data_IF_811217161494
#
_entry.id   IF_811217161494
#
_cell.length_a   1.000
_cell.length_b   1.000
_cell.length_c   1.000
_cell.angle_alpha   90.00
_cell.angle_beta   90.00
_cell.angle_gamma   90.00
#
_symmetry.space_group_name_H-M   'P 1'
#
loop_
_entity.id
_entity.type
_entity.pdbx_description
1 polymer ?
#
# COMPACT_ATOMS: atom_id res chain seq x y z
N UNK A 1 7.38 -27.72 -22.20
CA UNK A 1 7.79 -26.27 -21.69
C UNK A 1 8.54 -26.67 -20.75
N UNK A 2 9.78 -25.66 -20.80
CA UNK A 2 10.82 -26.21 -19.91
C UNK A 2 10.30 -25.42 -18.33
N UNK A 3 10.88 -26.53 -16.92
CA UNK A 3 10.24 -25.89 -15.89
C UNK A 3 10.80 -24.39 -15.93
N UNK A 4 11.69 -23.79 -15.91
CA UNK A 4 11.80 -22.07 -16.15
C UNK A 4 10.38 -21.61 -16.90
N UNK A 5 9.86 -22.07 -17.92
CA UNK A 5 9.26 -21.19 -18.55
C UNK A 5 7.95 -20.90 -17.84
N UNK A 6 7.32 -22.57 -16.84
CA UNK A 6 6.14 -22.74 -16.20
C UNK A 6 6.40 -21.54 -15.07
N UNK A 7 8.10 -22.00 -14.55
CA UNK A 7 8.17 -20.79 -13.67
C UNK A 7 7.74 -19.37 -13.28
N UNK A 8 8.50 -19.07 -14.78
CA UNK A 8 7.87 -17.38 -15.04
C UNK A 8 7.05 -17.23 -15.53
N UNK A 9 5.94 -18.25 -15.94
CA UNK A 9 4.58 -18.14 -16.75
C UNK A 9 3.56 -17.73 -14.77
N UNK A 10 4.21 -19.12 -13.78
CA UNK A 10 3.54 -18.49 -12.74
C UNK A 10 3.52 -17.64 -11.54
N UNK A 11 5.05 -17.13 -11.98
CA UNK A 11 5.13 -15.36 -11.48
C UNK A 11 4.81 -14.48 -11.92
N UNK A 12 4.34 -14.45 -13.26
CA UNK A 12 3.45 -13.62 -13.59
C UNK A 12 2.23 -13.40 -13.49
N UNK A 13 1.59 -14.69 -13.33
CA UNK A 13 0.35 -14.99 -12.90
C UNK A 13 0.16 -14.64 -11.61
N UNK A 14 0.76 -14.78 -10.93
CA UNK A 14 0.53 -14.36 -9.01
C UNK A 14 0.61 -12.92 -9.35
N UNK A 15 1.87 -12.14 -10.07
CA UNK A 15 1.69 -10.80 -10.15
C UNK A 15 0.42 -10.26 -10.72
N UNK A 16 0.06 -10.95 -11.47
CA UNK A 16 -1.67 -10.38 -12.09
C UNK A 16 -2.77 -10.51 -11.34
N UNK A 17 -2.31 -11.42 -10.32
CA UNK A 17 -3.36 -11.75 -8.69
C UNK A 17 -3.19 -10.88 -8.03
N UNK A 18 -2.36 -9.90 -7.52
CA UNK A 18 -1.68 -9.41 -6.08
C UNK A 18 -2.77 -8.19 -6.39
N UNK A 19 -3.42 -7.81 -5.52
CA UNK A 19 -4.26 -6.56 -5.50
C UNK A 19 -3.53 -5.13 -5.25
N UNK A 20 -3.58 -4.14 -5.79
CA UNK A 20 -2.66 -2.84 -5.42
C UNK A 20 -2.52 -2.49 -4.17
N UNK A 21 -1.51 -2.37 -3.72
CA UNK A 21 -1.82 -2.06 -1.77
C UNK A 21 -2.57 -0.56 -1.63
N UNK A 22 -4.07 -1.10 -0.89
CA UNK A 22 -5.04 0.01 -0.38
C UNK A 22 -4.16 1.35 -0.78
N UNK A 23 -4.92 2.44 -1.40
CA UNK A 23 -4.47 3.81 -1.65
C UNK A 23 -4.58 4.68 -0.96
N UNK A 24 -4.52 4.53 0.58
CA UNK A 24 -4.86 5.45 2.17
C UNK A 24 -3.93 6.58 2.50
N UNK A 25 -2.61 5.96 1.96
CA UNK A 25 -1.66 6.90 3.25
C UNK A 25 -0.55 7.76 1.68
N UNK A 26 -0.72 7.56 0.59
CA UNK A 26 0.43 8.11 -0.42
C UNK A 26 -0.50 9.04 -1.11
N UNK A 27 -0.35 10.18 -0.27
CA UNK A 27 -0.54 11.51 -0.62
C UNK A 27 -0.22 12.15 -2.22
N UNK A 28 -0.94 11.54 -2.83
CA UNK A 28 -0.70 12.22 -4.46
C UNK A 28 0.69 11.47 -5.07
N UNK A 29 0.84 10.29 -4.25
CA UNK A 29 1.43 9.30 -5.32
C UNK A 29 1.14 8.49 -5.99
N UNK A 30 0.37 9.00 -7.07
CA UNK A 30 -0.72 7.64 -8.16
C UNK A 30 -0.03 8.54 -9.52
N UNK A 31 0.04 7.04 -10.49
CA UNK A 31 0.21 7.79 -11.68
C UNK A 31 -0.87 7.86 -12.81
N UNK A 32 -0.96 8.82 -13.43
CA UNK A 32 -2.80 9.47 -14.14
C UNK A 32 -2.47 9.23 -15.29
N UNK A 33 -3.65 9.61 -15.89
CA UNK A 33 -3.45 9.85 -17.38
C UNK A 33 -3.40 11.37 -17.58
N UNK A 34 -3.85 12.12 -16.98
CA UNK A 34 -4.14 13.60 -16.98
C UNK A 34 -3.14 14.70 -16.19
N UNK A 35 -2.78 15.97 -16.30
CA UNK A 35 -2.75 17.01 -15.97
C UNK A 35 -3.67 17.75 -15.22
N UNK A 36 -3.92 18.24 -13.78
CA UNK A 36 -4.69 19.35 -13.27
C UNK A 36 -3.95 20.37 -13.31
N UNK A 37 -4.59 21.78 -13.91
CA UNK A 37 -4.13 23.07 -13.46
C UNK A 37 -5.15 24.03 -13.59
N UNK A 38 -5.26 25.06 -12.03
CA UNK A 38 -6.48 25.94 -12.18
C UNK A 38 -5.96 26.99 -13.33
N UNK A 39 -6.86 27.90 -13.68
CA UNK A 39 -7.04 28.29 -14.90
C UNK A 39 -7.06 29.85 -14.04
N UNK A 40 -8.64 29.75 -13.16
CA UNK A 40 -8.75 31.17 -12.73
C UNK A 40 -9.12 31.42 -11.82
N UNK A 41 -9.58 32.16 -10.70
CA UNK A 41 -10.09 32.64 -9.57
C UNK A 41 -10.96 33.65 -9.56
N UNK A 42 -12.49 33.84 -9.81
CA UNK A 42 -13.13 34.58 -10.11
C UNK A 42 -14.13 34.99 -9.59
N UNK A 43 -14.74 36.28 -8.88
CA UNK A 43 -13.90 37.08 -8.78
C UNK A 43 -12.45 37.14 -8.45
N UNK A 44 -11.78 37.80 -8.77
CA UNK A 44 -10.05 37.94 -7.98
C UNK A 44 -10.68 38.74 -6.30
N UNK A 45 -10.06 37.72 -5.21
CA UNK A 45 -9.51 38.67 -4.36
C UNK A 45 -8.70 38.39 -3.65
N UNK A 46 -7.96 39.82 -3.28
CA UNK A 46 -6.53 40.45 -2.84
C UNK A 46 -6.80 39.33 -1.54
N UNK A 47 -5.41 38.53 -1.66
CA UNK A 47 -4.35 37.54 -1.08
C UNK A 47 -4.97 36.13 -1.02
N UNK A 48 -6.01 36.23 -1.72
CA UNK A 48 -6.54 34.39 -1.99
C UNK A 48 -5.63 33.80 -3.35
N UNK A 49 -5.33 33.10 -2.77
CA UNK A 49 -4.67 32.06 -3.83
C UNK A 49 -4.94 30.50 -3.80
N UNK A 50 -5.34 30.09 -4.91
CA UNK A 50 -5.48 28.70 -5.39
C UNK A 50 -4.61 28.15 -6.45
N UNK A 51 -3.85 27.08 -6.45
CA UNK A 51 -3.13 26.81 -7.39
C UNK A 51 -3.27 24.80 -7.05
N UNK A 52 -3.21 24.18 -8.72
CA UNK A 52 -2.89 23.10 -8.10
C UNK A 52 -1.23 22.68 -7.96
N UNK A 53 -1.04 21.67 -7.52
CA UNK A 53 0.02 20.94 -6.77
C UNK A 53 -0.10 19.36 -7.30
N UNK A 54 1.25 18.72 -7.27
CA UNK A 54 1.62 17.42 -7.27
C UNK A 54 0.55 16.83 -8.63
N UNK A 55 1.44 17.75 -9.80
CA UNK A 55 0.51 17.34 -11.16
C UNK A 55 -0.98 18.01 -11.01
N UNK A 56 -1.74 18.48 -10.26
CA UNK A 56 -3.07 18.23 -9.96
C UNK A 56 -3.74 17.36 -9.48
N UNK A 57 -3.14 16.24 -8.49
CA UNK A 57 -3.54 15.66 -7.04
C UNK A 57 -4.54 16.43 -6.48
N UNK A 58 -3.50 17.61 -6.28
CA UNK A 58 -3.98 18.46 -4.95
C UNK A 58 -4.15 19.55 -5.27
N UNK A 59 -4.70 20.24 -4.65
CA UNK A 59 -5.06 22.11 -4.74
C UNK A 59 -4.44 22.51 -3.73
N UNK A 60 -3.44 23.39 -3.58
CA UNK A 60 -3.25 24.30 -2.07
C UNK A 60 -4.12 26.03 -2.42
N UNK A 61 -4.90 25.87 -1.40
CA UNK A 61 -5.15 27.28 -0.59
C UNK A 61 -4.12 28.25 -0.09
N UNK A 62 -4.01 29.10 -0.23
CA UNK A 62 -3.52 30.04 0.83
C UNK A 62 -4.28 31.50 1.11
N UNK A 63 -4.67 31.45 1.87
CA UNK A 63 -5.62 32.44 2.94
C UNK A 63 -4.88 33.61 3.36
N UNK A 64 -4.43 34.29 2.44
CA UNK A 64 -3.51 35.90 2.85
C UNK A 64 -5.31 37.02 3.25
N UNK A 65 -6.47 36.63 2.98
CA UNK A 65 -7.35 37.45 3.41
C UNK A 65 -7.61 37.59 4.75
N UNK A 66 -8.22 39.06 5.24
CA UNK A 66 -8.94 39.38 6.45
C UNK A 66 -10.09 37.90 7.06
N UNK A 67 -10.43 37.43 6.01
CA UNK A 67 -11.64 36.85 6.32
C UNK A 67 -11.89 34.91 5.85
N UNK A 68 -12.41 34.29 6.91
CA UNK A 68 -12.51 32.76 6.67
C UNK A 68 -12.65 32.53 4.95
N UNK A 69 -12.29 31.45 4.66
CA UNK A 69 -12.65 30.56 3.48
C UNK A 69 -13.00 29.57 3.46
N UNK A 70 -14.22 29.30 3.14
CA UNK A 70 -14.65 28.27 3.25
C UNK A 70 -15.04 27.24 1.62
N UNK A 71 -14.81 26.01 1.80
CA UNK A 71 -14.39 25.16 0.54
C UNK A 71 -15.69 24.13 0.61
N UNK A 72 -16.65 23.97 0.03
CA UNK A 72 -17.90 23.38 -0.32
C UNK A 72 -17.54 22.30 -1.16
N UNK A 73 -18.16 21.00 -0.08
CA UNK A 73 -17.91 19.78 -0.89
C UNK A 73 -16.38 18.95 -0.50
N UNK A 74 -15.62 19.60 0.33
CA UNK A 74 -14.48 19.09 0.06
C UNK A 74 -14.52 17.71 1.55
N UNK A 75 -14.17 16.77 1.13
CA UNK A 75 -14.08 15.47 1.82
C UNK A 75 -13.56 16.04 3.67
N UNK A 76 -12.02 16.35 3.35
CA UNK A 76 -11.54 16.12 4.40
C UNK A 76 -10.10 16.26 3.93
N UNK A 77 -9.62 17.33 4.76
CA UNK A 77 -7.76 17.76 4.51
C UNK A 77 -7.52 18.60 5.84
N UNK A 78 -6.34 19.22 6.13
CA UNK A 78 -5.93 19.57 7.90
C UNK A 78 -6.54 20.85 7.97
N UNK A 79 -8.04 21.06 7.60
CA UNK A 79 -8.78 22.61 8.14
C UNK A 79 -9.92 22.10 8.94
N UNK A 80 -10.57 22.92 9.69
CA UNK A 80 -11.57 22.64 10.38
C UNK A 80 -13.04 22.20 9.72
N UNK A 81 -13.58 21.44 9.90
CA UNK A 81 -14.67 21.43 8.96
C UNK A 81 -15.92 22.63 9.59
N UNK A 82 -16.86 22.49 8.20
CA UNK A 82 -18.17 23.81 8.80
C UNK A 82 -19.03 22.55 9.90
N UNK A 83 -19.75 23.34 10.76
CA UNK A 83 -20.81 22.57 11.64
C UNK A 83 -21.86 21.81 11.14
N UNK A 84 -22.13 21.60 9.69
CA UNK A 84 -22.85 20.62 8.90
C UNK A 84 -22.37 19.74 8.17
N UNK A 85 -20.65 19.69 8.85
CA UNK A 85 -19.82 18.55 7.84
C UNK A 85 -19.94 19.19 6.39
N UNK A 86 -20.70 20.08 5.73
CA UNK A 86 -20.85 20.40 4.09
C UNK A 86 -19.36 20.54 3.20
N UNK A 87 -18.64 20.90 4.10
CA UNK A 87 -17.24 21.94 3.75
C UNK A 87 -16.32 22.32 4.73
N UNK A 88 -15.25 22.09 4.09
CA UNK A 88 -13.97 23.06 5.33
C UNK A 88 -13.44 24.32 5.01
N UNK A 89 -13.06 25.22 6.50
CA UNK A 89 -13.34 26.01 7.03
C UNK A 89 -11.49 26.51 6.95
N UNK A 90 -10.70 27.27 6.47
CA UNK A 90 -9.30 28.00 5.78
C UNK A 90 -9.74 29.16 6.91
N UNK A 91 -8.93 29.78 7.81
CA UNK A 91 -8.31 30.36 8.90
C UNK A 91 -7.79 31.71 8.05
N UNK A 92 -8.08 33.05 8.01
CA UNK A 92 -7.18 33.94 7.76
C UNK A 92 -5.55 33.64 8.38
N UNK A 93 -4.56 33.79 7.16
CA UNK A 93 -3.40 33.11 7.28
C UNK A 93 -3.16 32.14 6.99
N UNK A 94 -3.78 31.19 7.01
CA UNK A 94 -3.88 29.89 7.16
C UNK A 94 -3.49 29.74 5.49
N UNK A 95 -2.53 27.78 5.32
CA UNK A 95 -2.75 27.25 4.51
C UNK A 95 -3.24 26.01 4.42
N UNK A 96 -3.92 25.60 3.08
CA UNK A 96 -4.65 24.13 3.57
C UNK A 96 -4.63 23.70 1.95
N UNK A 97 -3.72 22.44 1.97
CA UNK A 97 -4.14 21.18 1.02
C UNK A 97 -5.15 20.59 0.98
N UNK A 98 -5.45 19.95 -0.12
CA UNK A 98 -6.45 18.84 0.12
C UNK A 98 -6.72 18.61 -1.68
N UNK A 99 -7.21 17.11 -1.55
CA UNK A 99 -7.72 16.50 -2.96
C UNK A 99 -9.51 17.00 -3.18
N UNK A 100 -9.46 17.32 -4.34
CA UNK A 100 -11.13 17.68 -5.25
C UNK A 100 -11.34 16.88 -6.04
N UNK A 101 -12.87 15.97 -5.48
CA UNK A 101 -12.92 14.99 -6.81
C UNK A 101 -13.46 15.70 -7.97
N UNK A 102 -13.85 16.53 -8.27
CA UNK A 102 -13.72 17.81 -9.40
C UNK A 102 -12.28 17.68 -10.01
N UNK A 103 -11.42 18.39 -9.55
CA UNK A 103 -10.13 18.51 -10.10
C UNK A 103 -9.10 17.79 -10.35
N UNK A 104 -9.11 16.56 -9.50
CA UNK A 104 -8.19 15.35 -9.24
C UNK A 104 -8.34 15.13 -10.63
N UNK A 105 -7.43 14.75 -11.45
CA UNK A 105 -7.21 13.21 -12.70
C UNK A 105 -7.21 12.09 -11.75
N UNK A 106 -6.66 11.42 -10.96
CA UNK A 106 -7.04 10.49 -10.10
C UNK A 106 -8.10 9.77 -10.49
N UNK A 107 -8.44 8.36 -10.57
CA UNK A 107 -9.22 7.49 -10.85
C UNK A 107 -10.04 8.03 -12.28
N UNK A 108 -9.90 9.18 -12.92
CA UNK A 108 -9.99 9.42 -14.66
C UNK A 108 -8.94 9.13 -16.13
N UNK A 109 -9.88 8.67 -16.59
CA UNK A 109 -9.40 8.72 -18.03
C UNK A 109 -9.74 9.62 -19.18
N UNK A 110 -8.74 10.45 -19.61
CA UNK A 110 -9.11 11.44 -20.54
C UNK A 110 -8.00 11.32 -21.15
N UNK A 111 -8.39 11.34 -22.80
CA UNK A 111 -7.53 11.08 -23.71
C UNK A 111 -6.29 12.23 -24.28
N UNK A 112 -5.29 11.67 -25.13
CA UNK A 112 -4.29 12.20 -25.06
C UNK A 112 -4.73 13.66 -25.73
N UNK A 113 -3.95 14.85 -25.34
CA UNK A 113 -5.04 15.89 -26.20
C UNK A 113 -6.63 16.65 -25.49
N UNK A 114 -7.09 15.74 -25.16
CA UNK A 114 -8.18 16.02 -24.64
C UNK A 114 -8.51 17.07 -23.45
N UNK A 115 -9.75 17.87 -23.04
CA UNK A 115 -9.20 18.93 -21.88
C UNK A 115 -11.02 18.63 -21.38
N UNK A 116 -10.80 18.30 -20.02
CA UNK A 116 -11.68 18.60 -19.28
C UNK A 116 -12.12 19.72 -18.08
N UNK A 117 -12.81 20.86 -18.58
CA UNK A 117 -13.05 22.11 -17.53
C UNK A 117 -13.60 21.34 -15.78
N UNK A 118 -13.29 21.71 -14.97
CA UNK A 118 -13.92 22.10 -14.02
C UNK A 118 -13.47 22.83 -12.97
N UNK A 119 -15.33 23.34 -12.09
CA UNK A 119 -15.01 24.40 -11.52
C UNK A 119 -15.42 24.14 -9.73
N UNK A 120 -15.07 25.07 -8.75
CA UNK A 120 -14.94 24.72 -7.57
C UNK A 120 -15.27 26.21 -6.99
N UNK A 121 -16.31 25.90 -6.32
CA UNK A 121 -17.05 26.93 -5.96
C UNK A 121 -16.64 27.24 -4.12
N UNK A 122 -15.84 28.76 -3.69
CA UNK A 122 -15.89 29.03 -2.29
C UNK A 122 -16.72 29.68 -2.35
N UNK A 123 -16.49 30.52 -0.62
CA UNK A 123 -17.34 31.55 0.06
C UNK A 123 -15.84 32.11 0.91
N UNK A 124 -16.60 33.61 0.82
CA UNK A 124 -14.87 34.33 1.28
C UNK A 124 -15.89 34.88 2.55
N UNK A 125 -15.72 34.77 3.90
CA UNK A 125 -16.54 36.10 5.14
C UNK A 125 -17.83 35.01 5.84
N UNK A 126 -18.16 33.88 5.37
CA UNK A 126 -19.11 33.38 5.71
C UNK A 126 -18.80 32.17 6.64
N UNK A 127 -18.42 32.35 7.64
CA UNK A 127 -17.31 31.03 8.39
C UNK A 127 -17.74 31.22 9.78
N UNK A 128 -18.40 32.47 10.35
CA UNK A 128 -18.91 32.74 12.13
C UNK A 128 -20.62 32.55 12.02
N UNK A 129 -21.04 31.45 12.92
CA UNK A 129 -22.48 31.48 13.08
C UNK A 129 -23.45 32.77 13.26
N UNK A 130 -22.81 33.85 13.06
CA UNK A 130 -23.18 35.03 13.13
C UNK A 130 -23.49 36.04 11.43
N UNK A 131 -23.37 35.35 10.75
CA UNK A 131 -23.41 35.97 9.37
C UNK A 131 -23.95 34.80 8.39
N UNK A 132 -25.60 34.76 9.44
CA UNK A 132 -26.05 33.64 7.57
C UNK A 132 -26.16 34.53 6.57
N UNK A 133 -25.72 34.54 6.11
CA UNK A 133 -25.64 35.27 4.21
C UNK A 133 -24.81 36.19 3.32
N UNK A 134 -23.68 36.19 4.57
CA UNK A 134 -22.74 37.25 3.75
C UNK A 134 -21.34 37.17 3.00
N UNK A 135 -21.37 35.75 2.86
CA UNK A 135 -20.00 35.42 2.14
C UNK A 135 -19.78 35.90 0.52
N UNK A 136 -19.12 36.59 0.27
CA UNK A 136 -18.85 36.82 -1.26
C UNK A 136 -18.49 35.01 -2.04
N UNK A 137 -18.94 34.93 -3.06
CA UNK A 137 -18.93 33.72 -3.83
C UNK A 137 -17.52 33.87 -4.78
N UNK A 138 -16.63 32.89 -4.53
CA UNK A 138 -15.58 32.63 -5.75
C UNK A 138 -15.32 31.25 -5.87
N UNK A 139 -15.07 31.67 -7.92
CA UNK A 139 -15.49 30.65 -8.58
C UNK A 139 -13.63 30.26 -9.10
N UNK A 140 -13.43 28.96 -8.49
CA UNK A 140 -12.28 28.24 -8.91
C UNK A 140 -12.35 27.60 -9.91
N UNK A 141 -11.54 27.99 -10.88
CA UNK A 141 -11.97 27.56 -12.62
C UNK A 141 -10.16 26.65 -12.82
N UNK A 142 -10.64 25.68 -13.48
CA UNK A 142 -9.08 24.64 -14.03
C UNK A 142 -9.80 23.87 -14.82
N UNK A 143 -8.70 23.42 -15.42
CA UNK A 143 -8.65 22.03 -16.89
C UNK A 143 -7.91 21.33 -16.58
N UNK A 144 -8.07 19.81 -16.54
CA UNK A 144 -7.79 18.68 -16.45
C UNK A 144 -7.17 18.04 -18.61
N UNK A 145 -5.89 18.02 -18.39
CA UNK A 145 -5.19 18.02 -19.75
C UNK A 145 -4.65 16.37 -19.82
N UNK A 146 -5.15 15.70 -20.97
CA UNK A 146 -5.13 14.40 -21.19
C UNK A 146 -3.29 14.21 -21.73
N UNK A 147 -2.78 13.09 -21.18
CA UNK A 147 -1.47 13.38 -21.31
C UNK A 147 -1.36 12.25 -22.65
N UNK A 148 0.22 12.11 -23.45
CA UNK A 148 0.60 11.04 -24.59
C UNK A 148 1.04 10.03 -23.68
N UNK A 149 0.18 8.59 -23.56
CA UNK A 149 0.84 7.43 -23.00
C UNK A 149 1.91 6.63 -23.73
N UNK A 150 3.26 6.52 -22.47
CA UNK A 150 4.17 5.51 -23.01
C UNK A 150 3.93 4.70 -24.21
N UNK A 151 4.93 3.88 -24.97
CA UNK A 151 5.06 2.68 -25.82
C UNK A 151 5.18 1.83 -24.26
N UNK A 152 4.36 1.20 -23.85
CA UNK A 152 4.64 0.09 -22.91
C UNK A 152 5.09 -1.02 -22.79
N UNK A 153 5.00 -1.39 -23.90
CA UNK A 153 5.80 -3.05 -24.59
C UNK A 153 7.46 -2.77 -24.61
N UNK A 154 8.08 -1.42 -24.84
CA UNK A 154 9.23 -1.18 -24.80
C UNK A 154 9.96 -1.15 -23.17
N UNK A 155 9.08 -0.99 -21.99
CA UNK A 155 9.20 -0.76 -20.81
C UNK A 155 9.78 -2.14 -20.35
N UNK A 156 8.53 -2.94 -20.71
CA UNK A 156 8.89 -4.40 -20.41
C UNK A 156 9.69 -5.24 -21.02
N UNK A 157 10.40 -4.53 -22.23
CA UNK A 157 11.19 -5.27 -22.90
C UNK A 157 12.85 -5.24 -22.51
N UNK A 158 12.38 -3.76 -22.04
CA UNK A 158 13.85 -3.51 -21.45
C UNK A 158 14.09 -4.18 -20.11
N UNK A 159 13.30 -4.18 -19.38
CA UNK A 159 13.19 -4.68 -17.98
C UNK A 159 13.29 -6.52 -18.35
N UNK A 160 13.19 -7.18 -19.11
CA UNK A 160 12.88 -8.38 -19.79
C UNK A 160 14.68 -8.55 -20.09
N UNK A 161 15.12 -7.82 -21.10
CA UNK A 161 16.63 -7.91 -21.27
C UNK A 161 17.23 -7.35 -20.52
N UNK A 162 17.30 -6.65 -19.21
CA UNK A 162 18.23 -6.78 -18.40
C UNK A 162 18.11 -7.65 -17.70
N UNK A 163 17.08 -8.39 -16.85
CA UNK A 163 17.19 -9.96 -16.32
C UNK A 163 18.06 -10.59 -16.94
N UNK A 164 17.60 -10.88 -18.70
CA UNK A 164 18.60 -12.05 -19.28
C UNK A 164 19.65 -11.68 -19.41
N UNK A 165 20.31 -10.29 -19.29
CA UNK A 165 21.23 -9.62 -19.09
C UNK A 165 22.26 -10.46 -17.73
N UNK A 166 21.68 -9.98 -17.08
CA UNK A 166 22.29 -10.14 -15.78
C UNK A 166 22.49 -11.65 -15.31
N UNK A 167 21.92 -12.40 -16.18
CA UNK A 167 21.28 -14.07 -15.79
C UNK A 167 22.43 -14.34 -16.67
N UNK A 168 22.80 -13.98 -17.70
CA UNK A 168 23.73 -14.73 -18.77
C UNK A 168 25.27 -14.41 -18.21
N UNK A 169 25.37 -12.90 -17.97
CA UNK A 169 26.65 -12.54 -17.53
C UNK A 169 26.92 -13.41 -16.44
N UNK A 170 25.84 -13.59 -15.30
CA UNK A 170 26.41 -14.40 -14.23
C UNK A 170 26.68 -15.87 -14.52
N UNK A 171 26.18 -16.26 -15.53
CA UNK A 171 26.91 -17.64 -15.88
C UNK A 171 28.08 -17.72 -16.82
N UNK A 172 28.72 -16.41 -17.46
CA UNK A 172 29.49 -16.32 -18.36
C UNK A 172 30.95 -16.01 -17.81
N UNK A 173 30.58 -15.12 -16.56
CA UNK A 173 31.99 -13.99 -16.19
C UNK A 173 32.32 -15.19 -14.91
N UNK A 174 34.01 -15.17 -14.38
CA UNK A 174 34.39 -15.73 -13.61
C UNK A 174 33.83 -15.44 -12.33
N UNK A 175 34.04 -14.20 -12.19
CA UNK A 175 33.54 -13.41 -10.77
C UNK A 175 31.99 -12.82 -10.97
N UNK A 176 31.14 -14.21 -11.19
CA UNK A 176 29.64 -13.84 -11.09
C UNK A 176 29.12 -13.50 -9.55
N UNK A 177 30.23 -13.58 -8.96
CA UNK A 177 29.77 -12.85 -7.38
C UNK A 177 30.00 -11.31 -7.29
N UNK A 178 30.89 -10.79 -7.81
CA UNK A 178 31.11 -9.55 -8.06
C UNK A 178 29.94 -8.92 -8.77
N UNK A 179 29.68 -9.35 -9.93
CA UNK A 179 28.62 -8.61 -10.79
C UNK A 179 27.33 -8.58 -9.77
N UNK A 180 26.94 -9.77 -9.26
CA UNK A 180 25.71 -9.48 -8.57
C UNK A 180 25.62 -8.41 -7.26
N UNK A 181 26.80 -8.32 -7.22
CA UNK A 181 26.91 -6.83 -5.54
C UNK A 181 27.00 -5.88 -6.74
N UNK A 182 27.57 -5.94 -7.82
CA UNK A 182 27.19 -4.53 -8.13
C UNK A 182 25.99 -4.10 -9.02
N UNK A 183 25.54 -5.60 -9.71
CA UNK A 183 23.75 -5.15 -10.03
C UNK A 183 23.00 -5.07 -8.74
N UNK A 184 23.45 -5.29 -7.53
CA UNK A 184 22.38 -5.45 -6.64
C UNK A 184 22.73 -3.92 -5.97
N UNK A 185 23.72 -3.30 -5.74
CA UNK A 185 24.05 -1.69 -5.37
C UNK A 185 23.35 -0.91 -6.49
N UNK A 186 23.35 -0.88 -7.70
CA UNK A 186 22.92 -0.19 -8.54
C UNK A 186 21.38 -0.53 -8.71
N UNK A 187 21.02 -1.55 -8.48
CA UNK A 187 19.05 -1.84 -8.12
C UNK A 187 18.98 -1.08 -6.89
N UNK A 188 19.53 -0.97 -5.65
CA UNK A 188 19.76 -0.17 -4.95
C UNK A 188 18.92 1.21 -4.86
N UNK A 189 20.45 1.89 -5.52
CA UNK A 189 20.84 3.03 -5.71
C UNK A 189 19.64 3.56 -6.42
N UNK A 190 19.16 2.51 -8.06
CA UNK A 190 17.99 3.04 -8.78
C UNK A 190 16.81 3.01 -7.88
N UNK A 191 16.43 2.04 -6.89
CA UNK A 191 15.67 2.35 -5.82
C UNK A 191 15.22 3.35 -4.71
N UNK A 192 16.54 3.77 -4.74
CA UNK A 192 16.73 4.89 -3.52
C UNK A 192 16.65 5.91 -3.71
N UNK A 193 17.16 6.64 -5.45
CA UNK A 193 16.55 7.37 -6.45
C UNK A 193 14.86 7.50 -6.70
N UNK A 194 14.34 6.34 -7.22
CA UNK A 194 13.24 6.30 -7.11
C UNK A 194 12.09 6.97 -5.81
N UNK A 195 12.46 6.33 -5.02
CA UNK A 195 11.89 7.23 -3.38
C UNK A 195 11.83 8.61 -3.17
N UNK A 196 13.52 9.05 -3.68
CA UNK A 196 13.97 10.16 -3.28
C UNK A 196 13.11 11.12 -4.21
N UNK A 197 12.74 10.79 -5.31
CA UNK A 197 12.46 11.56 -6.53
C UNK A 197 10.68 11.68 -6.07
N UNK A 198 9.90 10.49 -6.04
CA UNK A 198 8.59 10.41 -5.89
C UNK A 198 8.41 11.45 -4.40
N UNK A 199 9.33 10.94 -3.43
CA UNK A 199 8.90 11.83 -2.05
C UNK A 199 9.06 13.49 -2.66
N UNK A 200 10.35 13.93 -3.60
CA UNK A 200 10.17 15.34 -4.04
C UNK A 200 9.16 15.87 -4.86
N UNK A 201 8.22 15.17 -4.93
CA UNK A 201 7.00 15.39 -6.08
C UNK A 201 6.20 15.81 -4.89
N UNK A 202 6.03 15.50 -3.64
CA UNK A 202 4.92 15.60 -2.83
C UNK A 202 5.24 16.95 -1.97
N UNK A 203 4.10 17.74 -2.11
CA UNK A 203 4.85 19.04 -1.63
C UNK A 203 3.49 19.46 -0.69
N UNK A 204 2.59 18.69 -0.33
CA UNK A 204 1.99 18.52 0.88
C UNK A 204 1.59 17.85 1.87
N UNK A 205 2.50 17.38 2.24
CA UNK A 205 3.74 16.38 3.60
C UNK A 205 4.66 16.41 3.69
N UNK A 206 5.20 16.39 5.01
CA UNK A 206 6.69 16.43 5.47
C UNK A 206 7.38 15.33 4.88
N UNK A 207 8.90 15.86 4.43
CA UNK A 207 9.66 15.38 3.34
C UNK A 207 10.10 14.15 4.35
N UNK A 208 10.10 14.34 5.56
CA UNK A 208 11.29 13.00 6.07
C UNK A 208 9.66 12.02 6.45
N UNK A 209 8.58 12.03 6.73
CA UNK A 209 7.54 11.48 6.78
C UNK A 209 6.63 11.04 5.29
N UNK A 210 7.02 11.09 4.34
CA UNK A 210 6.98 10.98 2.94
C UNK A 210 7.72 9.99 2.62
N UNK A 211 9.04 10.57 2.82
CA UNK A 211 10.18 9.32 2.34
C UNK A 211 10.20 8.25 2.97
N UNK A 212 9.87 8.04 4.17
CA UNK A 212 9.64 6.92 5.08
C UNK A 212 8.54 5.85 4.77
N UNK A 213 7.82 6.89 4.50
CA UNK A 213 6.10 6.24 3.58
C UNK A 213 6.18 5.02 2.54
N UNK A 214 6.82 6.19 1.52
CA UNK A 214 7.41 5.70 0.38
C UNK A 214 8.61 4.59 0.10
N UNK A 215 9.28 4.71 1.39
CA UNK A 215 10.49 3.47 1.15
C UNK A 215 10.22 2.23 1.55
N UNK A 216 9.24 2.37 2.84
CA UNK A 216 8.49 1.15 3.44
C UNK A 216 9.44 0.08 3.62
N UNK A 217 9.08 -1.34 3.17
CA UNK A 217 10.68 -2.32 3.42
C UNK A 217 11.65 -2.44 2.77
N UNK A 218 11.42 -1.43 1.66
CA UNK A 218 13.36 -1.07 1.17
C UNK A 218 14.41 -0.19 1.95
N UNK A 219 13.77 0.44 3.19
CA UNK A 219 14.73 0.56 4.57
C UNK A 219 15.55 -0.73 5.04
N UNK A 220 15.08 -2.13 4.98
CA UNK A 220 15.58 -2.99 5.65
C UNK A 220 16.30 -3.94 3.96
N UNK A 221 16.24 -3.28 3.02
CA UNK A 221 16.35 -4.12 1.48
C UNK A 221 17.68 -3.18 1.47
N UNK A 222 18.08 -2.11 1.12
CA UNK A 222 19.40 -1.66 0.99
C UNK A 222 20.30 -1.37 1.73
N UNK A 223 20.36 -1.82 3.33
CA UNK A 223 21.38 -1.76 4.34
C UNK A 223 21.22 -3.60 4.17
N UNK A 224 20.35 -4.27 3.71
CA UNK A 224 21.14 -5.90 3.41
C UNK A 224 21.62 -5.93 1.61
N UNK A 225 21.50 -4.93 1.27
CA UNK A 225 22.30 -5.09 -0.45
C UNK A 225 24.00 -4.16 0.44
N UNK A 226 23.72 -3.38 0.77
CA UNK A 226 25.08 -2.58 1.13
C UNK A 226 26.10 -3.26 1.68
N UNK A 227 25.35 -3.82 3.08
CA UNK A 227 26.43 -4.47 3.99
C UNK A 227 26.46 -6.45 3.02
N UNK A 228 25.70 -6.64 2.29
CA UNK A 228 25.93 -8.05 1.69
C UNK A 228 26.87 -7.78 0.87
N UNK A 229 27.24 -6.53 0.03
CA UNK A 229 28.16 -6.03 -0.72
C UNK A 229 29.29 -6.06 -0.28
N UNK A 230 29.55 -5.07 0.64
CA UNK A 230 30.51 -4.93 1.18
C UNK A 230 31.00 -6.32 2.10
N UNK A 231 30.44 -7.48 2.36
CA UNK A 231 30.69 -8.47 3.19
C UNK A 231 31.49 -9.45 2.13
N UNK A 232 30.70 -9.48 0.68
CA UNK A 232 31.44 -10.18 -0.19
C UNK A 232 32.62 -9.35 -0.75
N UNK A 233 32.92 -8.10 -0.32
CA UNK A 233 34.04 -8.08 -1.03
C UNK A 233 35.70 -7.81 -0.17
N UNK A 234 34.97 -8.66 0.98
CA UNK A 234 36.03 -8.76 2.49
C UNK A 234 36.08 -10.24 2.04
N UNK A 235 35.90 -10.77 0.89
CA UNK A 235 36.07 -12.10 0.66
C UNK A 235 34.96 -13.38 1.29
N UNK A 236 33.70 -12.58 1.96
CA UNK A 236 32.85 -13.52 2.90
C UNK A 236 31.60 -13.93 2.30
N UNK A 237 31.35 -15.24 1.61
CA UNK A 237 30.42 -15.60 0.53
C UNK A 237 28.63 -15.32 1.13
N UNK A 238 28.30 -15.12 2.27
CA UNK A 238 27.03 -15.03 2.85
C UNK A 238 27.09 -13.74 2.28
N UNK A 239 28.09 -12.74 1.89
CA UNK A 239 27.48 -10.95 1.66
C UNK A 239 26.85 -11.19 0.48
N UNK A 240 27.17 -11.94 -0.57
CA UNK A 240 26.04 -12.62 -1.80
C UNK A 240 25.12 -12.50 -1.95
N UNK A 241 24.66 -13.79 -0.57
CA UNK A 241 23.42 -14.36 -0.33
C UNK A 241 22.32 -12.97 0.14
N UNK A 242 23.10 -12.12 1.39
CA UNK A 242 22.40 -10.95 1.50
C UNK A 242 22.18 -10.10 0.19
N UNK A 243 23.04 -9.53 -0.92
CA UNK A 243 22.45 -8.79 -1.80
C UNK A 243 21.81 -9.90 -2.96
N UNK A 244 21.48 -10.81 -2.69
CA UNK A 244 19.99 -11.97 -3.40
C UNK A 244 18.98 -11.23 -2.79
N UNK A 245 19.13 -11.81 -1.13
CA UNK A 245 17.77 -11.53 -0.90
C UNK A 245 17.75 -10.32 -0.71
N UNK A 246 18.39 -8.95 -0.90
CA UNK A 246 17.32 -7.51 -0.53
C UNK A 246 17.43 -7.19 -1.62
N UNK A 247 18.23 -7.98 -3.09
CA UNK A 247 17.34 -7.53 -4.70
C UNK A 247 16.15 -8.04 -5.20
N UNK A 248 16.11 -9.53 -4.10
CA UNK A 248 14.92 -10.04 -4.66
C UNK A 248 13.35 -8.84 -3.86
N UNK A 249 13.99 -8.31 -2.64
CA UNK A 249 12.96 -7.66 -1.68
C UNK A 249 12.84 -6.06 -2.32
N UNK A 250 13.91 -5.73 -3.57
CA UNK A 250 13.64 -4.57 -3.79
C UNK A 250 13.07 -4.95 -5.42
N UNK A 251 13.07 -5.91 -5.67
CA UNK A 251 12.48 -5.86 -7.16
C UNK A 251 10.48 -6.21 -6.64
N UNK A 252 10.82 -7.19 -5.73
CA UNK A 252 8.83 -6.75 -5.31
C UNK A 252 8.24 -5.85 -4.86
N UNK A 253 9.32 -5.62 -4.01
CA UNK A 253 8.51 -3.59 -3.80
C UNK A 253 8.71 -2.62 -4.73
N UNK A 254 9.26 -2.89 -5.91
CA UNK A 254 9.23 -1.90 -7.20
C UNK A 254 8.07 -2.67 -7.86
N UNK A 255 7.51 -3.46 -7.56
CA UNK A 255 6.20 -3.99 -8.60
C UNK A 255 5.35 -2.83 -8.45
N UNK A 256 4.69 -2.26 -7.73
CA UNK A 256 3.75 -1.53 -7.84
C UNK A 256 3.58 0.42 -8.51
N UNK A 257 5.24 0.30 -8.68
CA UNK A 257 5.56 1.30 -9.44
C UNK A 257 6.23 1.10 -11.29
N UNK A 258 5.55 -0.49 -11.10
CA UNK A 258 5.68 -0.68 -12.76
C UNK A 258 4.08 -0.20 -13.48
N UNK A 259 3.14 0.57 -12.82
CA UNK A 259 2.04 1.70 -13.62
C UNK A 259 2.90 2.81 -13.92
N UNK A 260 4.03 3.16 -14.12
CA UNK A 260 5.01 4.31 -14.92
C UNK A 260 5.12 3.84 -16.40
N UNK A 261 5.15 2.16 -16.10
CA UNK A 261 5.31 1.90 -17.62
C UNK A 261 3.95 2.32 -18.48
N UNK A 262 3.00 2.52 -17.73
CA UNK A 262 1.65 2.37 -18.45
C UNK A 262 1.04 3.97 -18.92
N UNK A 263 1.47 4.57 -17.48
CA UNK A 263 0.41 6.31 -16.85
C UNK A 263 1.60 7.06 -17.70
N UNK A 264 0.74 8.18 -18.07
CA UNK A 264 2.12 9.26 -18.61
C UNK A 264 2.13 10.02 -17.54
N UNK A 265 1.60 10.66 -16.81
CA UNK A 265 1.84 11.67 -15.60
C UNK A 265 2.32 10.76 -14.10
N UNK A 266 3.58 10.95 -13.81
CA UNK A 266 3.73 10.22 -12.81
C UNK A 266 4.26 10.84 -11.51
N UNK A 267 4.21 10.81 -10.61
CA UNK A 267 4.20 11.75 -9.21
C UNK A 267 5.51 11.41 -8.51
N UNK A 268 6.60 12.08 -9.81
CA UNK A 268 8.36 12.00 -9.86
C UNK A 268 8.78 13.79 -9.96
N UNK A 269 9.71 14.20 -9.28
CA UNK A 269 10.25 15.12 -9.65
C UNK A 269 11.40 14.87 -10.31
N UNK A 270 10.83 15.06 -11.99
CA UNK A 270 11.90 15.21 -12.91
C UNK A 270 11.21 14.71 -13.85
N UNK A 271 12.32 14.23 -14.58
CA UNK A 271 11.79 13.79 -16.74
C UNK A 271 10.65 12.33 -16.31
N UNK A 272 9.64 12.27 -16.83
CA UNK A 272 9.08 10.82 -16.49
C UNK A 272 9.86 9.53 -16.90
N UNK A 273 10.57 10.02 -17.68
CA UNK A 273 11.76 8.61 -18.89
C UNK A 273 12.45 8.33 -17.54
N UNK A 274 13.36 9.32 -17.11
CA UNK A 274 14.20 9.16 -15.15
C UNK A 274 13.27 8.26 -14.80
N UNK A 275 12.45 8.01 -14.68
CA UNK A 275 11.53 7.31 -13.65
C UNK A 275 11.23 6.00 -13.86
N UNK A 276 10.81 6.17 -15.26
CA UNK A 276 11.16 4.58 -15.79
C UNK A 276 12.26 3.96 -16.09
N UNK A 277 13.26 4.31 -16.65
CA UNK A 277 14.89 4.34 -16.31
C UNK A 277 14.95 3.83 -15.00
N UNK A 278 14.67 4.46 -13.76
CA UNK A 278 14.99 3.77 -12.25
C UNK A 278 13.98 2.48 -12.00
N UNK A 279 12.55 2.53 -11.78
CA UNK A 279 12.03 1.64 -12.21
C UNK A 279 12.65 0.05 -12.74
N UNK A 280 12.82 0.50 -14.65
CA UNK A 280 13.44 -0.81 -15.62
C UNK A 280 15.03 -1.22 -14.34
N UNK A 281 15.75 -0.01 -13.82
CA UNK A 281 17.18 -0.79 -13.47
C UNK A 281 16.73 -1.30 -11.93
N UNK A 282 15.95 -0.89 -10.97
CA UNK A 282 15.45 -1.53 -10.13
C UNK A 282 14.95 -2.69 -9.77
N UNK A 283 13.38 -2.96 -11.09
CA UNK A 283 13.16 -4.03 -11.20
C UNK A 283 14.38 -5.63 -11.94
N UNK A 284 14.20 -4.77 -13.15
CA UNK A 284 15.43 -5.98 -13.94
C UNK A 284 16.78 -6.37 -13.06
N UNK A 285 17.29 -5.36 -12.48
CA UNK A 285 18.39 -5.86 -11.67
C UNK A 285 18.02 -6.53 -10.79
N UNK A 286 17.09 -6.31 -9.79
CA UNK A 286 16.84 -6.47 -8.45
C UNK A 286 16.78 -8.66 -8.88
N UNK A 287 15.48 -8.62 -9.79
CA UNK A 287 14.86 -9.84 -9.90
C UNK A 287 16.22 -10.76 -11.14
N UNK A 288 16.81 -10.10 -12.04
CA UNK A 288 17.98 -11.00 -12.56
C UNK A 288 19.16 -11.54 -11.39
N UNK A 289 19.14 -10.63 -10.32
CA UNK A 289 20.14 -10.58 -9.04
C UNK A 289 19.28 -11.65 -8.48
N UNK A 290 18.20 -12.15 -8.00
CA UNK A 290 17.32 -12.63 -7.18
C UNK A 290 17.47 -14.35 -7.66
N UNK A 291 17.53 -14.24 -9.14
CA UNK A 291 17.06 -15.75 -10.07
C UNK A 291 18.29 -15.65 -10.16
N UNK A 292 19.51 -15.50 -9.92
CA UNK A 292 21.19 -15.69 -10.61
C UNK A 292 21.71 -16.51 -9.54
N UNK A 293 20.96 -15.40 -8.24
CA UNK A 293 21.25 -16.24 -6.74
C UNK A 293 20.89 -17.35 -6.18
N UNK A 294 19.66 -17.40 -6.79
CA UNK A 294 18.46 -18.73 -6.33
C UNK A 294 18.88 -20.09 -6.77
N UNK A 295 19.92 -19.99 -7.94
CA UNK A 295 20.64 -20.61 -8.90
C UNK A 295 21.62 -21.57 -7.67
N UNK A 296 22.47 -20.63 -7.34
CA UNK A 296 23.65 -21.03 -6.05
C UNK A 296 23.26 -21.70 -5.34
N UNK A 297 21.90 -21.09 -4.53
CA UNK A 297 21.55 -21.51 -3.51
C UNK A 297 21.14 -23.18 -3.55
N UNK A 298 20.34 -23.16 -5.06
CA UNK A 298 20.29 -24.62 -5.35
C UNK A 298 21.12 -25.18 -5.41
N UNK A 299 22.26 -24.83 -6.00
CA UNK A 299 23.24 -26.01 -5.74
C UNK A 299 24.54 -26.08 -4.87
N UNK A 300 24.11 -25.25 -3.54
CA UNK A 300 24.70 -25.64 -2.57
C UNK A 300 23.89 -26.74 -1.72
N UNK A 301 22.66 -26.35 -2.03
CA UNK A 301 21.37 -27.35 -1.32
C UNK A 301 21.84 -28.68 -1.96
N UNK A 302 22.20 -29.12 -2.94
CA UNK A 302 22.27 -30.44 -3.74
C UNK A 302 23.63 -31.11 -3.32
N UNK A 303 24.37 -30.25 -2.67
CA UNK A 303 25.73 -31.04 -1.61
C UNK A 303 24.95 -31.23 -0.49
N UNK A 304 25.66 -32.71 0.42
CA UNK A 304 25.31 -33.73 1.09
C UNK A 304 25.66 -33.16 2.39
N UNK A 305 26.30 -31.52 2.46
CA UNK A 305 26.76 -31.59 3.72
C UNK A 305 25.90 -30.17 3.87
N UNK A 306 25.02 -29.25 3.14
CA UNK A 306 24.15 -28.38 3.56
C UNK A 306 22.77 -28.38 4.14
N UNK A 307 22.39 -29.73 4.36
CA UNK A 307 21.41 -30.34 4.40
C UNK A 307 20.81 -29.73 6.20
N UNK A 308 22.23 -29.80 7.09
CA UNK A 308 21.66 -29.56 8.60
C UNK A 308 21.02 -28.31 9.15
N UNK A 309 21.44 -26.99 8.42
CA UNK A 309 21.35 -25.72 8.76
C UNK A 309 20.03 -25.18 8.37
N UNK A 310 19.21 -25.66 7.17
CA UNK A 310 18.00 -25.06 6.32
C UNK A 310 16.74 -25.45 7.18
N UNK A 311 16.77 -26.73 7.47
CA UNK A 311 15.94 -27.74 8.64
C UNK A 311 15.64 -26.96 9.58
N UNK A 312 15.97 -26.20 10.44
CA UNK A 312 15.89 -25.08 11.75
C UNK A 312 15.26 -24.09 11.19
N UNK A 313 15.62 -23.68 10.28
CA UNK A 313 14.89 -21.64 9.77
C UNK A 313 13.47 -21.83 8.86
N UNK A 314 13.27 -23.04 8.36
CA UNK A 314 11.62 -23.47 7.66
C UNK A 314 10.37 -23.49 8.26
N UNK A 315 10.74 -23.51 9.47
CA UNK A 315 9.42 -24.31 10.42
C UNK A 315 8.99 -23.03 10.92
N UNK A 316 9.06 -21.78 10.73
CA UNK A 316 8.67 -20.67 11.20
C UNK A 316 7.74 -19.64 10.25
N UNK A 317 7.20 -19.71 9.40
CA UNK A 317 6.82 -19.34 8.27
C UNK A 317 5.62 -19.81 7.30
N UNK A 318 4.58 -20.24 7.48
CA UNK A 318 3.12 -20.47 6.67
C UNK A 318 2.35 -19.35 7.18
N UNK A 319 2.17 -18.55 5.62
CA UNK A 319 0.68 -18.23 5.27
C UNK A 319 -0.19 -17.04 6.45
N UNK A 320 0.56 -15.85 6.27
CA UNK A 320 -0.88 -14.57 6.54
C UNK A 320 -1.95 -14.60 5.41
N UNK A 321 -2.86 -15.41 5.78
CA UNK A 321 -4.40 -14.66 4.81
C UNK A 321 -4.36 -13.26 5.04
N UNK A 322 -5.36 -12.84 4.03
CA UNK A 322 -5.64 -11.18 3.90
C UNK A 322 -6.33 -11.21 5.67
N UNK A 323 -6.59 -10.29 6.23
CA UNK A 323 -7.07 -10.16 7.74
C UNK A 323 -8.73 -9.95 7.65
N UNK A 324 -9.43 -10.60 8.13
CA UNK A 324 -11.19 -10.91 7.49
C UNK A 324 -11.51 -9.45 8.89
N UNK A 325 -12.06 -8.99 8.27
CA UNK A 325 -12.82 -7.28 8.82
C UNK A 325 -13.89 -8.24 10.00
N UNK A 326 -13.53 -8.30 11.00
CA UNK A 326 -14.53 -8.17 12.14
C UNK A 326 -15.58 -6.79 12.49
N UNK A 327 -16.73 -7.29 12.79
CA UNK A 327 -17.60 -6.16 13.00
C UNK A 327 -18.11 -6.50 14.44
N UNK A 328 -17.60 -5.74 14.81
CA UNK A 328 -18.57 -5.84 16.65
C UNK A 328 -19.67 -4.99 16.58
N UNK A 329 -20.48 -6.09 17.20
CA UNK A 329 -22.09 -5.74 17.04
C UNK A 329 -22.91 -5.80 18.49
N UNK A 330 -23.97 -5.81 18.78
CA UNK A 330 -24.42 -5.83 19.85
C UNK A 330 -24.94 -7.53 19.86
N UNK A 331 -24.70 -8.48 21.07
CA UNK A 331 -25.18 -9.43 21.47
C UNK A 331 -27.23 -9.29 21.02
N UNK A 332 -27.84 -9.96 20.11
CA UNK A 332 -29.16 -9.43 19.98
C UNK A 332 -29.70 -8.81 18.56
N UNK A 333 -28.41 -8.08 17.80
CA UNK A 333 -29.10 -7.61 16.75
C UNK A 333 -28.61 -8.74 15.35
N UNK A 334 -29.84 -9.70 15.51
CA UNK A 334 -29.59 -10.60 14.25
C UNK A 334 -29.52 -10.19 13.06
N UNK A 335 -28.53 -10.17 12.34
CA UNK A 335 -29.09 -9.74 10.78
C UNK A 335 -29.13 -11.05 10.28
N UNK A 336 -30.17 -11.30 9.56
CA UNK A 336 -31.07 -12.61 8.82
C UNK A 336 -29.87 -12.79 8.14
N UNK A 337 -29.64 -14.37 8.78
CA UNK A 337 -28.65 -15.23 8.01
C UNK A 337 -27.69 -15.54 8.59
N UNK A 338 -27.80 -15.38 9.90
CA UNK A 338 -25.84 -15.51 10.66
C UNK A 338 -26.26 -16.57 11.58
N UNK A 339 -25.29 -17.46 11.32
CA UNK A 339 -24.58 -18.87 11.92
C UNK A 339 -24.52 -18.52 13.49
N UNK A 340 -25.32 -18.69 14.56
CA UNK A 340 -24.59 -18.11 15.99
C UNK A 340 -23.75 -19.17 16.38
N UNK A 341 -22.57 -18.70 16.77
CA UNK A 341 -21.35 -19.54 17.93
C UNK A 341 -21.87 -19.15 19.48
N UNK A 342 -22.10 -19.85 20.22
CA UNK A 342 -22.46 -19.18 21.68
C UNK A 342 -21.37 -20.10 22.46
N UNK A 343 -20.85 -18.93 23.43
CA UNK A 343 -19.99 -20.19 24.13
C UNK A 343 -19.09 -18.99 25.28
N UNK A 344 -18.86 -19.83 26.47
CA UNK A 344 -18.45 -18.99 27.39
C UNK A 344 -16.98 -19.49 28.45
N UNK A 345 -16.19 -18.64 28.72
CA UNK A 345 -15.15 -18.61 29.70
C UNK A 345 -16.01 -18.58 31.35
N UNK A 346 -15.97 -19.91 32.49
CA UNK A 346 -16.19 -19.67 33.66
C UNK A 346 -15.15 -20.80 34.29
N UNK A 347 -14.78 -20.08 35.51
CA UNK A 347 -13.36 -20.58 36.17
C UNK A 347 -12.70 -21.47 35.55
N UNK A 348 -12.15 -20.54 34.10
CA UNK A 348 -11.11 -20.93 33.16
C UNK A 348 -11.64 -22.04 32.64
N UNK A 349 -12.49 -22.45 32.35
CA UNK A 349 -12.80 -23.77 31.84
C UNK A 349 -14.19 -23.02 30.47
N UNK A 350 -13.60 -23.76 29.45
CA UNK A 350 -15.23 -23.53 28.33
C UNK A 350 -16.16 -24.47 28.91
N UNK A 351 -17.56 -23.12 28.27
CA UNK A 351 -18.75 -23.74 28.40
C UNK A 351 -19.93 -23.27 27.51
N UNK A 352 -20.27 -24.42 26.73
CA UNK A 352 -19.74 -26.18 27.10
C UNK A 352 -18.54 -26.36 26.50
N UNK A 353 -18.03 -27.58 27.16
CA UNK A 353 -16.61 -27.83 26.56
C UNK A 353 -16.59 -27.92 25.30
N UNK A 354 -15.25 -28.17 25.12
CA UNK A 354 -15.08 -27.87 23.20
C UNK A 354 -15.32 -28.39 22.38
N UNK A 355 -16.34 -28.38 21.67
CA UNK A 355 -16.72 -29.17 20.40
C UNK A 355 -16.66 -28.21 19.26
N UNK A 356 -17.13 -29.04 18.03
CA UNK A 356 -17.04 -28.91 16.88
C UNK A 356 -18.54 -28.35 16.69
N UNK A 357 -18.26 -26.80 15.53
CA UNK A 357 -19.66 -26.12 14.99
C UNK A 357 -19.60 -26.09 13.64
N UNK A 358 -20.29 -26.67 12.79
CA UNK A 358 -20.51 -26.83 11.22
C UNK A 358 -21.51 -25.55 10.83
N UNK A 359 -20.51 -25.09 10.30
CA UNK A 359 -20.76 -23.94 9.40
C UNK A 359 -20.96 -23.50 7.95
N UNK A 360 -21.52 -23.33 6.96
CA UNK A 360 -21.21 -22.99 5.45
C UNK A 360 -20.35 -22.22 4.73
N UNK A 361 -19.67 -22.56 4.33
CA UNK A 361 -18.66 -22.05 3.00
C UNK A 361 -19.37 -20.54 2.81
N UNK A 362 -19.00 -19.60 3.30
CA UNK A 362 -18.93 -18.20 2.64
C UNK A 362 -21.01 -17.89 3.35
N UNK A 363 -20.85 -18.26 4.65
CA UNK A 363 -22.11 -17.68 5.80
C UNK A 363 -21.13 -16.69 6.48
N UNK A 364 -22.18 -16.16 7.03
CA UNK A 364 -21.84 -14.95 8.04
C UNK A 364 -21.99 -15.78 9.81
N UNK A 365 -20.89 -15.68 10.36
CA UNK A 365 -21.07 -16.02 11.66
C UNK A 365 -20.84 -14.63 12.93
N UNK A 366 -21.86 -15.05 13.55
CA UNK A 366 -22.09 -14.29 14.73
C UNK A 366 -21.63 -15.23 16.15
N UNK A 367 -20.27 -14.97 16.61
CA UNK A 367 -19.84 -15.31 17.47
C UNK A 367 -19.74 -14.34 18.66
N UNK A 368 -21.02 -15.04 19.75
CA UNK A 368 -20.80 -14.35 20.81
C UNK A 368 -20.35 -15.49 22.16
N UNK A 369 -19.37 -14.21 22.81
CA UNK A 369 -18.47 -14.92 23.74
C UNK A 369 -19.19 -14.41 25.73
N UNK A 370 -18.91 -14.96 26.57
CA UNK A 370 -18.84 -14.41 27.38
C UNK A 370 -17.81 -14.97 28.61
N UNK A 371 -17.38 -14.29 29.26
CA UNK A 371 -15.80 -14.67 30.46
C UNK A 371 -16.53 -13.99 31.93
N UNK A 372 -16.16 -14.53 32.84
CA UNK A 372 -16.11 -14.34 34.24
C UNK A 372 -14.49 -13.14 34.56
N UNK A 373 -13.71 -13.19 33.49
CA UNK A 373 -12.52 -12.27 33.68
C UNK A 373 -12.84 -11.52 32.38
N UNK A 374 -12.22 -10.40 32.61
CA UNK A 374 -11.21 -9.68 31.32
C UNK A 374 -10.23 -10.38 31.02
N UNK A 375 -10.33 -10.35 29.21
CA UNK A 375 -9.40 -11.46 28.44
C UNK A 375 -9.30 -10.05 26.75
N UNK A 376 -9.21 -11.91 25.88
CA UNK A 376 -9.26 -11.30 24.28
C UNK A 376 -9.09 -12.69 23.96
N UNK A 377 -10.23 -12.79 22.76
CA UNK A 377 -10.87 -14.03 22.06
C UNK A 377 -9.90 -14.14 20.76
N UNK A 378 -9.66 -15.04 20.54
CA UNK A 378 -9.08 -15.11 19.27
C UNK A 378 -9.93 -16.32 18.32
N UNK A 379 -9.94 -16.09 16.70
CA UNK A 379 -10.43 -16.92 16.17
C UNK A 379 -9.55 -17.57 14.90
N UNK A 380 -8.37 -18.47 15.15
CA UNK A 380 -7.37 -18.52 14.42
C UNK A 380 -7.80 -18.95 13.59
N UNK A 381 -6.72 -18.53 12.44
CA UNK A 381 -6.87 -18.55 10.77
C UNK A 381 -7.90 -17.85 10.21
N UNK A 382 -8.96 -16.71 11.45
CA UNK A 382 -8.97 -15.63 10.94
C UNK A 382 -8.44 -14.44 11.31
N UNK A 383 -7.59 -14.65 11.54
CA UNK A 383 -6.65 -13.14 12.39
C UNK A 383 -7.72 -12.30 13.06
N UNK A 384 -8.27 -12.63 13.80
CA UNK A 384 -9.56 -11.94 14.31
C UNK A 384 -9.40 -11.93 16.17
N UNK A 385 -8.83 -11.42 16.68
CA UNK A 385 -8.98 -10.98 17.84
C UNK A 385 -9.94 -9.94 19.05
N UNK A 386 -10.43 -10.09 19.42
CA UNK A 386 -11.58 -9.03 20.68
C UNK A 386 -11.62 -8.95 21.99
N UNK A 387 -11.48 -7.92 22.75
CA UNK A 387 -11.53 -7.91 24.00
C UNK A 387 -12.86 -8.48 24.63
N UNK A 388 -13.01 -9.46 25.72
CA UNK A 388 -13.90 -9.99 26.54
C UNK A 388 -14.16 -8.84 27.77
N UNK A 389 -14.70 -8.25 28.24
CA UNK A 389 -14.88 -7.88 29.72
C UNK A 389 -16.03 -8.56 30.51
N UNK A 390 -15.39 -8.59 31.89
CA UNK A 390 -15.65 -9.77 32.77
C UNK A 390 -17.49 -9.43 33.03
N UNK A 391 -17.99 -10.81 33.14
CA UNK A 391 -19.97 -10.26 33.16
C UNK A 391 -20.73 -9.84 31.57
N UNK A 392 -19.86 -9.81 30.53
CA UNK A 392 -20.60 -8.56 29.01
C UNK A 392 -20.25 -9.48 28.35
N UNK A 393 -21.63 -9.86 27.49
CA UNK A 393 -21.62 -10.50 26.46
C UNK A 393 -20.54 -9.92 25.08
N UNK A 394 -19.73 -10.37 24.51
CA UNK A 394 -19.43 -10.11 23.18
C UNK A 394 -19.78 -10.63 22.30
N UNK A 395 -20.05 -9.70 20.98
CA UNK A 395 -20.49 -10.34 20.11
C UNK A 395 -19.62 -9.44 18.75
N UNK A 396 -19.09 -10.70 17.84
CA UNK A 396 -18.55 -10.23 16.62
C UNK A 396 -19.52 -10.98 15.53
N UNK A 397 -19.42 -10.35 14.32
CA UNK A 397 -19.55 -11.05 12.61
C UNK A 397 -18.62 -11.09 11.68
N UNK A 398 -18.20 -12.09 11.23
CA UNK A 398 -17.20 -12.45 10.57
C UNK A 398 -17.88 -13.55 9.76
N UNK A 399 -17.01 -13.33 7.77
CA UNK A 399 -17.30 -14.29 7.45
C UNK A 399 -16.75 -15.43 7.13
N UNK A 400 -17.01 -16.49 6.61
CA UNK A 400 -16.72 -17.79 7.01
C UNK A 400 -16.35 -18.26 5.64
N UNK A 401 -15.32 -17.30 4.96
CA UNK A 401 -14.95 -17.34 3.84
C UNK A 401 -13.93 -18.63 3.13
N UNK A 402 -13.05 -19.39 4.29
CA UNK A 402 -12.13 -20.16 4.51
C UNK A 402 -12.87 -21.79 4.86
N UNK A 403 -12.63 -22.82 3.68
CA UNK A 403 -13.08 -24.10 4.37
C UNK A 403 -12.31 -24.79 4.84
N UNK A 404 -12.34 -25.42 6.46
CA UNK A 404 -11.43 -25.65 7.29
C UNK A 404 -11.81 -25.80 8.47
N UNK A 405 -10.79 -26.31 9.69
CA UNK A 405 -10.98 -26.16 11.05
C UNK A 405 -10.43 -25.24 11.65
N UNK A 406 -11.15 -24.58 12.51
CA UNK A 406 -10.90 -22.98 13.22
C UNK A 406 -10.90 -23.13 14.63
N UNK A 407 -9.99 -23.25 15.28
CA UNK A 407 -9.91 -22.95 16.67
C UNK A 407 -10.36 -21.48 17.61
N UNK A 408 -11.06 -21.24 17.95
CA UNK A 408 -12.00 -19.85 18.92
C UNK A 408 -11.24 -20.67 20.54
N UNK A 409 -10.09 -19.53 20.57
CA UNK A 409 -9.66 -19.36 22.22
C UNK A 409 -9.83 -18.45 22.60
N UNK A 410 -9.83 -18.37 23.85
CA UNK A 410 -9.13 -17.46 25.18
C UNK A 410 -7.81 -17.13 25.32
N UNK A 411 -7.34 -15.79 25.02
CA UNK A 411 -6.27 -16.09 25.64
C UNK A 411 -5.84 -15.97 27.30
N UNK A 412 -5.03 -16.63 27.83
CA UNK A 412 -3.37 -17.15 26.40
C UNK A 412 -4.22 -18.35 26.04
N UNK A 413 -4.75 -19.78 26.34
CA UNK A 413 -4.41 -20.58 25.86
C UNK A 413 -5.87 -21.54 26.17
N UNK A 414 -6.85 -21.02 26.47
CA UNK A 414 -8.34 -21.76 26.31
C UNK A 414 -9.31 -21.60 25.39
N UNK A 415 -8.78 -23.30 24.90
CA UNK A 415 -9.92 -23.65 23.79
C UNK A 415 -11.40 -23.36 24.25
N UNK A 416 -12.20 -23.03 23.55
CA UNK A 416 -13.78 -22.48 23.61
C UNK A 416 -14.68 -23.56 22.55
N UNK A 417 -13.93 -23.22 21.55
CA UNK A 417 -14.97 -24.02 20.62
C UNK A 417 -14.22 -24.28 18.99
N UNK A 418 -14.26 -25.42 18.17
CA UNK A 418 -13.48 -25.32 16.82
C UNK A 418 -14.97 -25.22 15.74
N UNK A 419 -14.62 -24.38 14.81
CA UNK A 419 -15.47 -23.59 13.92
C UNK A 419 -15.17 -24.83 12.29
N UNK A 420 -15.79 -25.70 12.19
CA UNK A 420 -15.68 -26.38 10.76
C UNK A 420 -16.42 -25.86 9.88
N UNK A 421 -15.44 -25.33 8.55
CA UNK A 421 -16.04 -24.41 7.36
C UNK A 421 -16.59 -25.59 6.18
N UNK A 422 -17.30 -25.82 6.29
CA UNK A 422 -17.61 -26.91 5.01
C UNK A 422 -18.62 -26.46 3.87
#
# INVERSE_FOLDING_TARGET
>A
MSRLAAACLAFFTILLACPAPASAHAGGLTATDARSRVVAVVPAVPGLSVVAIENGARLRLRNGTGAPVTIGGAKAGGGTRTADGSGVVVAPGATLTWIDQRATPDGRRVAAGETVDWSIPLTVGGGTAEAAGGGATVMVTGVLTGEQRPISPLWWAATALLIAAVLLAARRLPRGDLLLCVCGLVAAGASIAHVAGSTLAVESAPLIGTFLSAAGINLLAWPLIIGGAVTALRGRPAGVLAVCGGAALTAVFVLPDVTSFHRPVLPFAGPAVAERVLVVVALGLGAGVAVAGAGVLRELARQPAAMLIIGVLLLGGCTAGEPVRAVTTSCGSAAPDAVPVNVALRDGRAEPAPHRVAVPLNSTVLLGVTSDVAGEVHVHGYDLAYPVQAGQPACVLFAAGRAGLFDVEAHPSTLLVQIEVR
#
